data_IF_715212505127
#
_entry.id   IF_715212505127
#
_cell.length_a   1.000
_cell.length_b   1.000
_cell.length_c   1.000
_cell.angle_alpha   90.00
_cell.angle_beta   90.00
_cell.angle_gamma   90.00
#
_symmetry.space_group_name_H-M   'P 1'
#
loop_
_entity.id
_entity.type
_entity.pdbx_description
1 polymer ?
#
# COMPACT_ATOMS: atom_id res chain seq x y z
N UNK A 1 -15.30 11.55 26.04
CA UNK A 1 -16.23 10.05 25.89
C UNK A 1 -15.83 9.47 24.73
N UNK A 2 -16.18 10.24 23.88
CA UNK A 2 -15.14 9.65 22.37
C UNK A 2 -13.52 10.03 22.80
N UNK A 3 -13.48 10.82 23.04
CA UNK A 3 -11.77 11.54 22.97
C UNK A 3 -10.77 10.59 23.76
N UNK A 4 -11.70 10.46 24.90
CA UNK A 4 -11.04 9.71 25.59
C UNK A 4 -10.78 8.45 25.65
N UNK A 5 -12.09 7.98 25.15
CA UNK A 5 -11.51 6.32 24.35
C UNK A 5 -10.59 6.39 23.37
N UNK A 6 -10.55 7.08 22.31
CA UNK A 6 -9.54 7.41 21.65
C UNK A 6 -7.87 7.25 22.06
N UNK A 7 -8.19 8.46 22.79
CA UNK A 7 -6.42 8.26 23.65
C UNK A 7 -6.48 7.23 24.10
N UNK A 8 -7.12 6.19 25.01
CA UNK A 8 -6.71 5.00 25.57
C UNK A 8 -6.31 4.14 24.85
N UNK A 9 -7.22 4.10 23.60
CA UNK A 9 -7.03 2.98 22.54
C UNK A 9 -5.57 3.37 21.87
N UNK A 10 -5.44 4.29 21.35
CA UNK A 10 -3.75 4.63 21.27
C UNK A 10 -2.81 4.43 22.14
N UNK A 11 -2.94 4.73 22.99
CA UNK A 11 -1.90 4.70 24.11
C UNK A 11 -1.21 2.98 24.34
N UNK A 12 -2.59 2.20 24.23
CA UNK A 12 -2.07 0.79 24.66
C UNK A 12 -2.34 0.27 23.32
N UNK A 13 -2.97 0.48 22.12
CA UNK A 13 -2.83 -0.70 21.17
C UNK A 13 -1.89 -0.23 20.17
N UNK A 14 -1.14 1.26 19.84
CA UNK A 14 -0.16 1.65 18.84
C UNK A 14 1.30 0.74 19.19
N UNK A 15 2.07 0.19 18.13
CA UNK A 15 2.69 -0.56 18.46
C UNK A 15 3.70 -0.55 17.57
N UNK A 16 5.11 -0.66 17.16
CA UNK A 16 6.08 -0.24 16.23
C UNK A 16 5.47 -1.97 15.11
N UNK A 17 5.16 -2.43 15.49
CA UNK A 17 5.15 -3.33 14.18
C UNK A 17 3.49 -3.00 13.73
N UNK A 18 2.47 -2.26 14.48
CA UNK A 18 1.07 -2.31 13.95
C UNK A 18 0.84 -0.86 14.66
N UNK A 19 1.58 -0.07 14.14
CA UNK A 19 1.31 1.57 14.64
C UNK A 19 -0.22 2.23 14.13
N UNK A 20 -1.05 3.05 14.75
CA UNK A 20 -1.70 4.12 14.59
C UNK A 20 -1.36 5.45 14.36
N UNK A 21 -1.87 6.08 13.12
CA UNK A 21 -1.82 6.82 12.79
C UNK A 21 -2.58 7.98 13.16
N UNK A 22 -2.38 8.90 13.59
CA UNK A 22 -3.39 10.46 13.57
C UNK A 22 -3.65 11.49 12.55
N UNK A 23 -4.39 11.61 12.20
CA UNK A 23 -4.45 12.58 10.53
C UNK A 23 -5.30 13.58 10.97
N UNK A 24 -4.95 15.02 10.67
CA UNK A 24 -5.74 16.06 10.74
C UNK A 24 -6.77 15.58 9.46
N UNK A 25 -8.05 16.05 9.70
CA UNK A 25 -9.19 15.21 8.89
C UNK A 25 -10.15 16.43 8.42
N UNK A 26 -9.93 17.81 8.80
CA UNK A 26 -10.33 19.30 8.59
C UNK A 26 -10.39 19.38 7.13
N UNK A 27 -9.04 19.44 6.85
CA UNK A 27 -9.12 19.38 4.68
C UNK A 27 -9.07 17.65 4.10
N UNK A 28 -10.52 17.71 3.88
CA UNK A 28 -10.34 16.18 2.81
C UNK A 28 -9.11 15.85 2.00
N UNK A 29 -8.75 16.59 1.42
CA UNK A 29 -7.84 16.47 0.11
C UNK A 29 -6.60 16.23 1.05
N UNK A 30 -6.10 17.11 1.83
CA UNK A 30 -4.78 16.59 2.51
C UNK A 30 -5.12 15.22 3.51
N UNK A 31 -5.70 15.24 4.39
CA UNK A 31 -6.53 13.67 4.99
C UNK A 31 -5.93 12.48 4.22
N UNK A 32 -6.47 12.55 2.67
CA UNK A 32 -6.15 11.26 1.60
C UNK A 32 -4.79 11.61 1.16
N UNK A 33 -4.12 12.22 1.20
CA UNK A 33 -2.29 12.71 0.61
C UNK A 33 -1.66 12.05 1.92
N UNK A 34 -2.28 12.53 3.01
CA UNK A 34 -1.36 11.81 4.10
C UNK A 34 -1.45 10.22 4.74
N UNK A 35 -2.98 10.00 4.23
CA UNK A 35 -2.64 8.12 4.12
C UNK A 35 -2.05 7.45 3.11
N UNK A 36 -2.76 8.28 1.58
CA UNK A 36 -1.51 7.40 1.07
C UNK A 36 -0.05 7.61 0.76
N UNK A 37 0.14 8.41 1.87
CA UNK A 37 1.71 8.85 1.70
C UNK A 37 2.26 7.68 2.46
N UNK A 38 1.55 7.61 3.59
CA UNK A 38 2.04 6.87 4.63
C UNK A 38 1.72 4.98 4.06
N UNK A 39 0.89 4.94 3.63
CA UNK A 39 0.79 3.74 2.59
C UNK A 39 1.99 3.43 1.87
N UNK A 40 2.39 4.27 1.15
CA UNK A 40 3.06 4.10 0.10
C UNK A 40 4.55 3.59 0.78
N UNK A 41 4.65 4.50 1.53
CA UNK A 41 6.06 3.95 2.48
C UNK A 41 6.17 3.13 3.03
N UNK A 42 5.11 2.21 3.82
CA UNK A 42 4.96 1.01 4.12
C UNK A 42 5.79 -0.17 2.85
N UNK A 43 4.73 0.29 1.63
CA UNK A 43 5.32 -0.57 0.78
C UNK A 43 6.44 -0.31 -0.06
N UNK A 44 6.88 0.91 0.28
CA UNK A 44 8.31 0.92 -0.52
C UNK A 44 9.55 0.42 0.43
N UNK A 45 9.60 0.00 1.43
CA UNK A 45 10.02 -0.34 3.05
C UNK A 45 9.94 -2.19 2.72
N UNK A 46 8.75 -2.78 1.49
CA UNK A 46 8.66 -3.82 1.51
C UNK A 46 9.27 -4.94 0.39
N UNK A 47 10.54 -3.99 -0.18
CA UNK A 47 11.12 -3.84 -1.75
C UNK A 47 10.14 -4.98 -2.43
N UNK A 48 8.77 -4.51 -3.19
CA UNK A 48 7.82 -5.03 -4.30
C UNK A 48 8.46 -5.07 -5.17
N UNK A 49 8.92 -6.11 -6.47
CA UNK A 49 8.93 -6.24 -7.62
C UNK A 49 7.82 -7.19 -8.08
N UNK A 50 7.75 -7.05 -9.35
CA UNK A 50 7.25 -8.07 -10.12
C UNK A 50 7.86 -9.23 -10.64
N UNK A 51 6.74 -10.19 -10.55
CA UNK A 51 7.71 -11.15 -10.82
C UNK A 51 8.81 -11.06 -12.34
N UNK A 52 9.63 -11.90 -12.39
CA UNK A 52 10.53 -12.28 -13.78
C UNK A 52 9.32 -12.40 -14.92
N UNK A 53 9.81 -11.85 -16.14
CA UNK A 53 8.81 -12.14 -17.05
C UNK A 53 9.73 -13.15 -18.04
N UNK A 54 8.32 -14.10 -18.32
CA UNK A 54 8.71 -14.81 -18.93
C UNK A 54 9.19 -15.18 -20.33
N UNK A 55 10.56 -15.72 -20.30
CA UNK A 55 11.58 -15.54 -21.44
C UNK A 55 11.09 -15.20 -22.99
N UNK A 56 11.90 -14.62 -23.27
CA UNK A 56 11.52 -13.38 -24.66
C UNK A 56 11.00 -14.69 -25.77
N UNK A 57 11.75 -15.69 -25.46
CA UNK A 57 11.26 -16.71 -27.01
C UNK A 57 9.99 -17.42 -26.50
N UNK A 58 9.44 -17.55 -25.09
CA UNK A 58 8.27 -17.86 -25.14
C UNK A 58 6.86 -17.08 -24.89
N UNK A 59 7.55 -15.75 -24.78
CA UNK A 59 6.49 -14.73 -25.04
C UNK A 59 6.41 -14.85 -27.20
N UNK A 60 7.70 -14.90 -27.73
CA UNK A 60 7.38 -15.12 -29.12
C UNK A 60 6.79 -16.14 -29.81
N UNK A 61 6.82 -17.30 -29.25
CA UNK A 61 6.10 -18.53 -29.49
C UNK A 61 4.82 -18.00 -29.48
N UNK A 62 4.03 -17.56 -28.28
CA UNK A 62 2.77 -17.40 -27.67
C UNK A 62 2.29 -16.52 -28.97
N UNK A 63 2.98 -15.35 -29.49
CA UNK A 63 2.64 -14.54 -30.20
C UNK A 63 2.52 -14.76 -31.37
N UNK A 64 3.16 -16.00 -32.19
CA UNK A 64 3.15 -16.37 -33.34
C UNK A 64 1.98 -17.09 -33.34
N UNK A 65 1.32 -17.60 -31.83
CA UNK A 65 0.53 -18.83 -32.59
C UNK A 65 -0.86 -18.46 -32.86
N UNK A 66 -0.99 -17.02 -31.81
CA UNK A 66 -1.79 -16.14 -31.62
C UNK A 66 -2.44 -15.41 -32.88
N UNK A 67 -0.97 -14.99 -33.75
CA UNK A 67 -1.31 -14.72 -34.99
C UNK A 67 -1.90 -15.81 -36.08
N UNK A 68 -1.88 -16.83 -36.29
CA UNK A 68 -1.66 -18.31 -37.50
C UNK A 68 -3.16 -18.40 -36.80
N UNK A 69 -4.09 -17.70 -35.73
CA UNK A 69 -5.70 -17.73 -36.13
C UNK A 69 -6.17 -17.05 -36.77
#
# INVERSE_FOLDING_TARGET
KYDEAFEEMLEKTSKPYAPWYVIPADKKFFARVAVGDIILELFKSLDLHYPPAESPEVLARAREQLMSE
#
